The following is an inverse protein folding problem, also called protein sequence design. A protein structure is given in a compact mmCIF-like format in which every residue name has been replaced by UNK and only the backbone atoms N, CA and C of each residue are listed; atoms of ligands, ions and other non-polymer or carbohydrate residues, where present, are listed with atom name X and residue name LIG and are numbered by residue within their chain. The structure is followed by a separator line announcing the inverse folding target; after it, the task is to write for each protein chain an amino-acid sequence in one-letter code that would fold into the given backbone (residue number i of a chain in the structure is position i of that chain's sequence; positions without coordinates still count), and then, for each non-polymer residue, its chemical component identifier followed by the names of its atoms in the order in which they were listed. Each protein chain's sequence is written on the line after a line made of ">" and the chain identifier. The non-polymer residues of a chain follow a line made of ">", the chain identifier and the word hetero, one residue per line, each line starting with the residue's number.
data_IF_232900756862
#
_entry.id   IF_232900756862
#
_cell.length_a   1.000
_cell.length_b   1.000
_cell.length_c   1.000
_cell.angle_alpha   90.00
_cell.angle_beta   90.00
_cell.angle_gamma   90.00
#
_symmetry.space_group_name_H-M   'P 1'
#
loop_
_entity.id
_entity.type
_entity.pdbx_description
1 polymer ?
#
# COMPACT_ATOMS: atom_id res chain seq x y z
N UNK A 1 4.78 -19.30 11.94
CA UNK A 1 3.17 -18.70 11.20
C UNK A 1 2.92 -19.60 10.48
N UNK A 2 1.79 -20.37 11.03
CA UNK A 2 0.74 -21.31 10.38
C UNK A 2 0.45 -20.10 9.21
N UNK A 3 -0.05 -20.70 7.64
CA UNK A 3 -0.59 -19.57 6.86
C UNK A 3 -2.12 -18.72 7.23
N UNK A 4 -2.72 -19.83 7.66
CA UNK A 4 -3.46 -19.49 8.76
C UNK A 4 -3.47 -18.55 9.77
N UNK A 5 -2.59 -18.24 10.30
CA UNK A 5 -2.60 -17.24 10.86
C UNK A 5 -2.09 -15.76 11.09
N UNK A 6 -1.21 -15.57 9.77
CA UNK A 6 -0.83 -14.88 8.85
C UNK A 6 -1.94 -14.29 8.49
N UNK A 7 -2.81 -15.02 7.48
CA UNK A 7 -4.15 -14.70 6.88
C UNK A 7 -5.19 -14.01 7.98
N UNK A 8 -5.65 -14.67 9.13
CA UNK A 8 -5.87 -14.09 10.76
C UNK A 8 -5.50 -12.71 11.12
N UNK A 9 -4.36 -12.52 11.21
CA UNK A 9 -3.63 -10.89 11.70
C UNK A 9 -3.75 -10.49 10.30
N UNK A 10 -3.97 -10.68 8.96
CA UNK A 10 -4.14 -9.56 7.87
C UNK A 10 -5.56 -8.98 8.14
N UNK A 11 -6.73 -9.84 8.18
CA UNK A 11 -7.64 -9.21 8.22
C UNK A 11 -7.79 -8.77 9.51
N UNK A 12 -7.69 -9.27 10.71
CA UNK A 12 -7.49 -8.06 11.71
C UNK A 12 -6.97 -6.78 11.91
N UNK A 13 -5.81 -6.54 10.99
CA UNK A 13 -5.51 -5.32 10.76
C UNK A 13 -6.12 -4.67 9.87
N UNK A 14 -6.67 -4.96 8.96
CA UNK A 14 -7.94 -4.72 8.11
C UNK A 14 -8.86 -3.80 8.99
N UNK A 15 -9.95 -4.95 9.60
CA UNK A 15 -10.85 -4.51 10.96
C UNK A 15 -10.41 -3.39 11.53
N UNK A 16 -9.04 -3.04 12.28
CA UNK A 16 -8.56 -2.15 12.93
C UNK A 16 -8.45 -1.04 12.47
N UNK A 17 -8.10 -1.17 10.96
CA UNK A 17 -8.10 0.38 10.05
C UNK A 17 -9.53 0.63 10.03
N UNK A 18 -10.66 -0.17 9.56
CA UNK A 18 -11.81 0.56 9.40
C UNK A 18 -12.35 0.88 10.77
N UNK A 19 -12.09 0.38 12.02
CA UNK A 19 -12.44 0.55 12.95
C UNK A 19 -11.98 2.31 13.65
N UNK A 20 -10.72 2.62 12.56
CA UNK A 20 -10.04 3.63 12.94
C UNK A 20 -8.93 3.50 14.07
N UNK A 21 -8.66 2.54 14.21
CA UNK A 21 -7.50 1.85 15.36
C UNK A 21 -6.16 1.97 14.11
N UNK A 22 -5.78 3.22 14.03
CA UNK A 22 -4.29 2.77 13.24
C UNK A 22 -3.39 2.39 13.60
N UNK A 23 -3.10 2.45 15.26
CA UNK A 23 -1.84 2.64 15.81
C UNK A 23 -2.23 0.52 16.31
N UNK A 24 -3.15 0.29 16.31
CA UNK A 24 -3.61 -1.38 16.67
C UNK A 24 -3.47 -2.14 15.35
N UNK A 25 -3.71 -1.64 14.13
CA UNK A 25 -3.19 -1.99 12.97
C UNK A 25 -2.12 -2.10 12.73
N UNK A 26 -1.56 -1.32 12.84
CA UNK A 26 0.21 -0.76 13.22
C UNK A 26 0.85 -2.22 13.63
N UNK A 27 0.65 -2.29 15.06
CA UNK A 27 1.25 -3.04 15.28
C UNK A 27 0.94 -4.67 15.40
N UNK A 28 -0.06 -5.01 14.63
CA UNK A 28 -0.23 -5.99 13.97
C UNK A 28 0.26 -6.43 13.06
N UNK A 29 0.54 -5.63 11.62
CA UNK A 29 1.64 -5.34 10.78
C UNK A 29 2.77 -5.51 10.74
N UNK A 30 3.16 -5.00 12.14
CA UNK A 30 5.00 -4.85 11.98
C UNK A 30 4.79 -6.17 12.73
N UNK A 31 4.17 -6.59 13.48
CA UNK A 31 3.80 -8.06 13.85
C UNK A 31 4.24 -9.32 12.67
N UNK A 32 3.43 -9.19 11.83
CA UNK A 32 3.27 -9.85 10.83
C UNK A 32 4.57 -10.03 9.72
N UNK A 33 5.30 -8.66 9.49
CA UNK A 33 6.61 -8.67 9.10
C UNK A 33 7.71 -9.07 9.85
N UNK A 34 7.64 -8.75 10.86
CA UNK A 34 8.97 -9.82 11.97
C UNK A 34 9.13 -10.92 11.64
N UNK A 35 7.62 -12.01 11.28
CA UNK A 35 7.46 -13.05 10.74
C UNK A 35 8.08 -13.42 9.50
N UNK A 36 7.48 -12.33 8.73
CA UNK A 36 7.76 -12.56 7.29
C UNK A 36 8.12 -11.20 6.62
N UNK A 37 8.79 -11.17 6.65
CA UNK A 37 9.75 -9.67 5.83
C UNK A 37 8.96 -9.07 4.84
N UNK A 38 9.16 -9.81 4.13
CA UNK A 38 8.79 -9.58 2.49
C UNK A 38 7.69 -9.99 2.38
N UNK A 39 6.10 -9.47 3.29
CA UNK A 39 5.10 -10.19 2.85
C UNK A 39 4.82 -8.36 2.11
N UNK A 40 4.54 -8.53 0.66
CA UNK A 40 3.99 -7.56 -0.01
C UNK A 40 2.52 -6.80 1.23
N UNK A 41 1.84 -7.63 0.99
CA UNK A 41 0.20 -7.30 1.91
C UNK A 41 0.45 -5.97 2.78
N UNK A 42 1.12 -7.39 3.83
CA UNK A 42 1.47 -6.20 5.19
C UNK A 42 2.18 -5.32 4.60
N UNK A 43 3.03 -5.07 3.83
CA UNK A 43 3.91 -4.11 3.55
C UNK A 43 3.03 -2.60 2.89
N UNK A 44 2.00 -3.12 2.33
CA UNK A 44 0.91 -2.11 1.84
C UNK A 44 0.03 -1.61 2.50
N UNK A 45 -0.31 -2.86 3.55
CA UNK A 45 -1.16 -2.06 4.56
C UNK A 45 -0.61 -1.28 5.60
N UNK A 46 0.23 -1.14 5.34
CA UNK A 46 1.26 -0.61 6.71
C UNK A 46 1.28 0.86 5.89
N UNK A 47 1.84 0.85 4.47
CA UNK A 47 1.92 2.09 4.29
C UNK A 47 0.39 2.49 4.04
N UNK A 48 -0.93 1.97 3.87
CA UNK A 48 -2.56 2.59 3.70
C UNK A 48 -2.30 3.33 5.51
N UNK A 49 -1.84 2.39 6.10
CA UNK A 49 -2.14 3.22 7.07
C UNK A 49 -1.39 4.27 7.98
N UNK A 50 0.00 4.22 7.64
CA UNK A 50 0.53 5.69 7.51
C UNK A 50 0.12 6.50 6.53
N UNK A 51 -0.54 6.26 5.84
CA UNK A 51 -1.27 7.67 4.60
C UNK A 51 -2.25 8.22 5.29
N UNK A 52 -3.42 7.52 6.28
CA UNK A 52 -3.63 8.05 6.77
C UNK A 52 -3.89 8.88 8.24
N UNK A 53 -2.58 8.98 8.38
CA UNK A 53 -1.58 9.78 9.02
C UNK A 53 -1.42 10.46 8.71
N UNK A 54 -1.99 12.24 9.73
CA UNK A 54 -1.28 13.42 9.64
C UNK A 54 -0.12 13.63 9.07
N UNK A 55 0.86 14.20 7.69
CA UNK A 55 2.12 14.50 8.27
C UNK A 55 2.96 14.35 7.00
N UNK A 56 3.88 15.25 6.34
CA UNK A 56 4.98 14.91 5.06
C UNK A 56 5.49 13.59 5.43
N UNK A 57 5.87 13.73 6.57
CA UNK A 57 7.14 12.45 6.75
C UNK A 57 6.58 10.79 6.87
N UNK A 58 5.29 10.96 7.53
CA UNK A 58 4.20 10.05 7.24
C UNK A 58 3.97 9.51 5.79
N UNK A 59 4.22 10.52 4.67
CA UNK A 59 3.56 10.29 3.65
C UNK A 59 5.03 9.59 2.47
N UNK A 60 5.50 10.25 3.18
CA UNK A 60 7.23 9.48 2.56
C UNK A 60 7.53 7.89 3.41
N UNK A 61 7.04 7.83 4.20
CA UNK A 61 7.23 6.89 4.81
C UNK A 61 6.58 5.39 4.21
N UNK A 62 5.27 5.64 4.24
CA UNK A 62 4.44 5.35 3.30
C UNK A 62 4.70 4.59 1.85
N UNK A 63 5.40 5.80 1.20
CA UNK A 63 5.63 6.04 -0.38
C UNK A 63 6.97 4.77 -0.34
N UNK A 64 7.82 4.73 0.82
CA UNK A 64 8.61 4.00 0.92
C UNK A 64 8.24 2.52 0.73
N UNK A 65 7.33 2.15 1.16
CA UNK A 65 6.88 0.91 2.65
C UNK A 65 5.50 0.66 1.30
N UNK A 66 5.09 1.15 0.30
CA UNK A 66 4.59 0.76 -0.87
C UNK A 66 5.51 0.24 -1.90
N UNK A 67 6.33 0.96 -2.49
CA UNK A 67 7.51 0.79 -3.47
C UNK A 67 8.17 -0.67 -3.36
N UNK A 68 8.45 -0.85 -1.76
CA UNK A 68 8.59 -2.35 -0.98
C UNK A 68 7.88 -3.57 -1.75
N UNK A 69 6.87 -2.95 -0.99
CA UNK A 69 5.75 -3.95 -1.41
C UNK A 69 5.80 -4.34 -3.20
N UNK A 70 5.81 -3.38 -3.88
CA UNK A 70 5.49 -2.97 -4.82
C UNK A 70 7.05 -4.45 -5.94
N UNK A 71 8.15 -3.71 -4.87
CA UNK A 71 9.17 -4.90 -5.53
C UNK A 71 9.17 -6.48 -5.42
N UNK A 72 8.40 -6.79 -3.86
CA UNK A 72 8.06 -8.29 -3.75
C UNK A 72 6.68 -8.74 -4.87
N UNK A 73 5.73 -8.13 -4.89
CA UNK A 73 4.82 -8.52 -5.83
C UNK A 73 4.44 -7.42 -6.47
N UNK A 74 4.78 -7.02 -7.54
CA UNK A 74 3.64 -6.36 -8.50
C UNK A 74 2.84 -6.38 -9.08
N UNK A 75 2.05 -7.87 -9.47
CA UNK A 75 1.16 -7.75 -9.74
C UNK A 75 -0.06 -7.73 -8.58
N UNK A 76 0.12 -8.09 -7.21
CA UNK A 76 -0.98 -7.67 -6.41
C UNK A 76 -1.87 -6.54 -6.45
N UNK A 77 -3.15 -6.18 -6.85
CA UNK A 77 -3.95 -5.21 -6.81
C UNK A 77 -3.81 -4.03 -5.91
N UNK A 78 -3.79 -5.35 -4.46
CA UNK A 78 -3.91 -4.37 -2.71
C UNK A 78 -2.41 -3.14 -3.08
N UNK A 79 -1.78 -3.81 -3.33
CA UNK A 79 0.46 -3.31 -3.72
C UNK A 79 -0.13 -2.03 -4.61
N UNK A 80 -0.35 -2.41 -5.98
CA UNK A 80 -0.58 -0.91 -6.64
C UNK A 80 -1.49 0.07 -6.47
N UNK A 81 -2.67 -0.51 -6.09
CA UNK A 81 -3.91 0.53 -5.57
C UNK A 81 -3.04 1.27 -4.36
N UNK A 82 -2.30 0.31 -3.52
CA UNK A 82 -1.66 1.96 -2.28
C UNK A 82 -0.48 2.74 -2.91
N UNK A 83 -0.04 1.81 -3.88
CA UNK A 83 1.25 2.79 -4.28
C UNK A 83 0.80 3.69 -5.05
N UNK A 84 0.00 4.00 -5.79
CA UNK A 84 -0.48 4.76 -6.91
C UNK A 84 -1.85 6.07 -5.45
N UNK A 85 -1.94 5.44 -4.48
CA UNK A 85 -2.81 6.27 -3.78
C UNK A 85 -1.79 7.23 -2.65
N UNK A 86 -0.29 6.33 -2.52
CA UNK A 86 0.64 7.03 -2.04
C UNK A 86 1.63 7.91 -2.65
N UNK A 87 1.38 7.78 -3.50
CA UNK A 87 2.40 8.69 -4.79
C UNK A 87 1.49 10.04 -5.19
N UNK A 88 0.03 9.78 -5.43
CA UNK A 88 -0.98 10.96 -4.94
C UNK A 88 -0.79 11.41 -3.96
N UNK A 89 -0.87 11.10 -2.42
CA UNK A 89 -0.80 11.56 -1.35
C UNK A 89 0.26 12.29 -1.09
N UNK A 90 1.76 11.84 -1.97
CA UNK A 90 3.07 12.34 -1.83
C UNK A 90 3.07 13.24 -2.77
N UNK A 91 2.24 13.62 -3.67
CA UNK A 91 2.24 14.95 -4.77
C UNK A 91 2.43 16.06 -5.03
N UNK A 92 3.22 16.21 -4.07
CA UNK A 92 4.15 17.60 -3.97
C UNK A 92 5.33 17.59 -4.60
N UNK A 93 5.72 16.07 -4.72
CA UNK A 93 7.56 15.82 -5.34
C UNK A 93 7.07 16.01 -6.89
N UNK A 94 8.40 15.90 -7.93
CA UNK A 94 8.16 15.80 -8.74
C UNK A 94 8.54 14.58 -9.58
N UNK A 95 9.00 13.79 -8.48
CA UNK A 95 9.58 12.38 -8.50
C UNK A 95 8.45 11.22 -8.26
N UNK A 96 7.71 11.75 -7.40
CA UNK A 96 5.91 11.04 -7.13
C UNK A 96 5.63 10.90 -8.32
N UNK A 97 5.53 12.53 -9.05
CA UNK A 97 4.25 12.34 -10.24
C UNK A 97 4.85 11.97 -11.63
N UNK A 98 6.40 11.51 -11.58
CA UNK A 98 6.97 10.76 -12.68
C UNK A 98 6.42 9.21 -12.31
N UNK A 99 6.63 8.75 -11.29
CA UNK A 99 6.60 7.78 -11.07
C UNK A 99 4.74 7.07 -11.20
N UNK A 100 3.82 7.86 -10.48
CA UNK A 100 2.50 7.93 -10.84
C UNK A 100 2.25 7.92 -12.16
N UNK A 101 2.64 8.54 -13.39
CA UNK A 101 2.65 8.53 -14.33
C UNK A 101 2.98 6.86 -15.15
N UNK A 102 4.17 6.59 -14.90
CA UNK A 102 4.84 5.38 -15.22
C UNK A 102 4.00 4.15 -14.15
N UNK A 103 3.59 4.08 -13.37
CA UNK A 103 2.40 3.28 -12.86
C UNK A 103 1.39 3.10 -13.73
N UNK A 104 0.88 3.77 -13.83
CA UNK A 104 -0.08 4.51 -14.95
C UNK A 104 -0.53 3.98 -15.78
N UNK A 105 0.98 4.12 -16.66
CA UNK A 105 0.50 3.38 -18.23
C UNK A 105 1.30 2.49 -18.03
N UNK A 106 2.34 1.57 -17.00
CA UNK A 106 2.09 0.37 -16.90
C UNK A 106 0.59 -0.68 -16.88
N UNK A 107 0.17 -0.15 -15.86
CA UNK A 107 -1.31 -0.66 -15.15
C UNK A 107 -2.67 -0.49 -17.06
N UNK A 108 -2.10 0.48 -17.49
CA UNK A 108 -3.60 0.58 -18.47
C UNK A 108 -2.88 -0.33 -19.93
N UNK A 109 -1.19 -0.75 -19.95
CA UNK A 109 -0.75 -1.45 -20.93
C UNK A 109 -1.14 -2.87 -20.54
N UNK A 110 -0.73 -3.19 -19.61
CA UNK A 110 -0.81 -4.70 -18.78
C UNK A 110 -2.59 -5.20 -18.86
N UNK A 111 -3.68 -4.16 -18.77
CA UNK A 111 -4.78 -4.61 -18.93
C UNK A 111 -5.61 -3.23 -19.56
N UNK A 112 -5.49 -3.32 -21.45
CA UNK A 112 -6.12 -3.14 -22.14
C UNK A 112 -7.79 -2.48 -22.16
N UNK A 113 -8.43 -3.57 -21.17
CA UNK A 113 -9.88 -3.37 -21.24
C UNK A 113 -10.39 -2.79 -19.58
N UNK A 114 -9.60 -2.70 -18.77
CA UNK A 114 -10.51 -1.65 -17.19
C UNK A 114 -10.09 -0.19 -17.84
N UNK A 115 -11.11 0.19 -19.05
CA UNK A 115 -10.71 1.47 -19.30
C UNK A 115 -11.92 2.81 -18.21
N UNK A 116 -12.26 2.00 -17.16
CA UNK A 116 -13.00 2.18 -16.27
C UNK A 116 -12.58 3.15 -14.81
N UNK A 117 -11.31 2.90 -14.72
CA UNK A 117 -10.92 3.22 -12.94
C UNK A 117 -10.17 4.25 -13.73
N UNK A 118 -10.17 4.95 -14.74
CA UNK A 118 -9.79 6.67 -14.62
C UNK A 118 -9.99 7.77 -14.11
N UNK A 119 -10.82 8.02 -13.97
CA UNK A 119 -11.59 8.75 -13.45
C UNK A 119 -12.43 8.93 -12.07
N UNK A 120 -11.88 9.78 -10.77
CA UNK A 120 -11.98 10.15 -9.81
C UNK A 120 -10.94 11.12 -9.54
N UNK A 121 -10.41 12.19 -10.45
CA UNK A 121 -9.98 13.35 -10.13
C UNK A 121 -10.08 13.89 -9.04
#
# INVERSE_FOLDING_TARGET
>A
MDGFERAASEQAAIALMRAGNMRGAEARLRTMLTSDPNDARALALLARCRLEEEGKDKKQEALELARSASVVDPDDLLVRSTLAYALQKAGKDKASRAEQLQLAEEIASDRPDDSDALFSL
#
